data_IF_584175803054
#
_entry.id   IF_584175803054
#
_cell.length_a   1.000
_cell.length_b   1.000
_cell.length_c   1.000
_cell.angle_alpha   90.00
_cell.angle_beta   90.00
_cell.angle_gamma   90.00
#
_symmetry.space_group_name_H-M   'P 1'
#
loop_
_entity.id
_entity.type
_entity.pdbx_description
1 polymer ?
#
# COMPACT_ATOMS: atom_id res chain seq x y z
N UNK A 1 -26.18 -10.76 -1.85
CA UNK A 1 -25.36 -9.86 -3.69
C UNK A 1 -24.62 -11.47 -3.77
N UNK A 2 -24.46 -11.16 -5.37
CA UNK A 2 -23.56 -12.10 -5.96
C UNK A 2 -21.82 -11.57 -5.38
N UNK A 3 -20.97 -12.50 -5.33
CA UNK A 3 -19.69 -11.98 -4.79
C UNK A 3 -18.58 -11.47 -6.15
N UNK A 4 -19.30 -11.80 -7.26
CA UNK A 4 -19.29 -10.96 -8.53
C UNK A 4 -19.36 -9.73 -8.79
N UNK A 5 -20.90 -9.16 -8.13
CA UNK A 5 -21.46 -7.95 -8.15
C UNK A 5 -20.90 -7.26 -6.86
N UNK A 6 -20.67 -7.93 -5.75
CA UNK A 6 -19.47 -7.31 -4.93
C UNK A 6 -18.19 -6.88 -5.52
N UNK A 7 -17.59 -7.57 -6.00
CA UNK A 7 -16.25 -7.47 -6.44
C UNK A 7 -16.23 -5.95 -7.89
N UNK A 8 -17.46 -6.15 -8.67
CA UNK A 8 -17.41 -5.16 -9.23
C UNK A 8 -17.75 -4.01 -8.78
N UNK A 9 -18.64 -3.36 -7.88
CA UNK A 9 -18.68 -2.44 -7.21
C UNK A 9 -17.83 -1.91 -6.41
N UNK A 10 -16.84 -2.77 -5.67
CA UNK A 10 -15.55 -2.39 -4.97
C UNK A 10 -14.77 -2.01 -5.79
N UNK A 11 -14.33 -2.27 -6.79
CA UNK A 11 -13.66 -1.55 -8.07
C UNK A 11 -13.43 0.00 -7.98
N UNK A 12 -14.90 0.85 -8.89
CA UNK A 12 -14.72 2.09 -8.37
C UNK A 12 -14.70 2.90 -7.09
N UNK A 13 -15.25 2.34 -6.24
CA UNK A 13 -15.08 2.40 -4.88
C UNK A 13 -13.41 2.80 -4.18
N UNK A 14 -12.97 1.24 -4.69
CA UNK A 14 -11.33 1.71 -4.43
C UNK A 14 -10.23 2.62 -5.39
N UNK A 15 -11.27 2.86 -6.31
CA UNK A 15 -10.71 3.79 -7.17
C UNK A 15 -10.72 5.35 -6.53
N UNK A 16 -12.14 5.54 -5.99
CA UNK A 16 -12.13 6.45 -5.79
C UNK A 16 -11.98 7.19 -3.90
N UNK A 17 -11.77 6.33 -3.21
CA UNK A 17 -11.66 6.59 -2.19
C UNK A 17 -9.89 6.82 -2.06
N UNK A 18 -9.43 5.51 -2.79
CA UNK A 18 -7.72 5.79 -2.62
C UNK A 18 -7.28 7.43 -3.05
N UNK A 19 -7.81 8.08 -4.18
CA UNK A 19 -7.88 9.11 -4.57
C UNK A 19 -7.77 10.52 -3.52
N UNK A 20 -9.27 10.10 -3.02
CA UNK A 20 -9.69 11.17 -1.66
C UNK A 20 -8.72 10.82 -0.48
N UNK A 21 -7.71 9.66 -0.22
CA UNK A 21 -7.08 9.61 1.16
C UNK A 21 -5.61 10.25 0.28
N UNK A 22 -5.66 9.86 -0.62
CA UNK A 22 -4.26 11.17 -1.57
C UNK A 22 -4.34 12.44 -1.47
N UNK A 23 -5.40 13.02 -1.22
CA UNK A 23 -5.83 14.08 -1.32
C UNK A 23 -6.14 14.78 -0.23
N UNK A 24 -6.34 13.77 1.07
CA UNK A 24 -6.55 14.35 2.43
C UNK A 24 -4.57 14.09 2.83
N UNK A 25 -3.75 13.33 2.24
CA UNK A 25 -3.02 13.30 2.48
C UNK A 25 -2.01 14.36 2.14
N UNK A 26 -2.40 14.95 1.13
CA UNK A 26 -1.42 16.70 0.39
C UNK A 26 -1.99 17.21 1.65
N UNK A 27 -3.19 17.60 2.08
CA UNK A 27 -3.94 18.33 3.10
C UNK A 27 -3.70 18.58 4.55
N UNK A 28 -3.49 17.65 4.37
CA UNK A 28 -2.74 17.15 6.56
C UNK A 28 -1.48 17.80 6.19
N UNK A 29 -0.22 16.72 5.03
CA UNK A 29 1.10 17.36 5.07
C UNK A 29 1.16 18.95 4.74
N UNK A 30 0.13 19.47 4.03
CA UNK A 30 0.11 21.02 4.30
C UNK A 30 0.14 21.93 5.28
N UNK A 31 -0.78 21.68 5.75
CA UNK A 31 -1.39 21.86 7.52
C UNK A 31 0.30 21.26 8.18
N UNK A 32 0.47 20.35 8.10
CA UNK A 32 1.68 20.35 9.19
C UNK A 32 2.79 21.12 8.87
N UNK A 33 3.05 21.74 7.50
CA UNK A 33 3.83 22.93 7.30
C UNK A 33 3.59 23.53 7.53
N UNK A 34 2.31 24.27 8.50
CA UNK A 34 1.69 25.50 8.35
C UNK A 34 1.60 26.46 7.16
N UNK A 35 1.17 25.96 6.43
CA UNK A 35 0.19 25.69 5.15
C UNK A 35 -0.70 25.29 4.16
N UNK A 36 -1.59 26.39 3.58
CA UNK A 36 -2.81 25.90 2.91
C UNK A 36 -2.40 25.03 1.86
N UNK A 37 -3.44 23.74 2.08
CA UNK A 37 -3.15 22.68 1.54
C UNK A 37 -4.33 23.20 0.00
N UNK A 38 -3.98 22.18 -0.80
CA UNK A 38 -4.89 21.59 -2.08
C UNK A 38 -6.79 21.45 -1.56
N UNK A 39 -7.70 21.37 -2.62
CA UNK A 39 -8.53 20.83 -1.95
C UNK A 39 -8.59 19.36 -2.26
N UNK A 40 -9.24 18.37 -1.27
CA UNK A 40 -9.48 17.17 -1.27
C UNK A 40 -10.00 15.83 -2.56
N UNK A 41 -10.42 17.10 -3.32
CA UNK A 41 -11.04 16.59 -5.06
C UNK A 41 -9.69 16.85 -5.61
N UNK A 42 -8.71 17.40 -5.84
CA UNK A 42 -7.49 17.75 -6.01
C UNK A 42 -6.56 16.48 -6.83
N UNK A 43 -6.45 15.40 -6.81
CA UNK A 43 -6.22 14.06 -7.85
C UNK A 43 -6.94 13.93 -8.28
N UNK A 44 -8.27 14.16 -8.31
CA UNK A 44 -9.26 13.71 -9.49
C UNK A 44 -8.73 14.63 -10.77
N UNK A 45 -8.57 16.09 -10.26
CA UNK A 45 -8.84 16.98 -11.61
C UNK A 45 -7.37 16.77 -11.77
N UNK A 46 -6.33 16.84 -11.63
CA UNK A 46 -4.82 15.94 -11.29
C UNK A 46 -4.90 14.80 -12.58
N UNK A 47 -5.63 13.56 -12.45
CA UNK A 47 -6.24 12.69 -13.34
C UNK A 47 -6.45 13.27 -14.28
N UNK A 48 -7.81 13.90 -14.72
CA UNK A 48 -8.92 14.44 -15.74
C UNK A 48 -7.16 15.46 -16.93
N UNK A 49 -7.00 15.98 -16.09
CA UNK A 49 -5.51 16.78 -16.42
C UNK A 49 -4.93 15.89 -17.47
N UNK A 50 -3.97 15.00 -16.58
CA UNK A 50 -3.22 13.98 -17.27
C UNK A 50 -4.06 13.57 -18.69
N UNK A 51 -4.94 13.00 -18.45
CA UNK A 51 -5.67 11.90 -19.04
C UNK A 51 -6.09 12.67 -20.83
N UNK A 52 -6.08 14.15 -20.62
CA UNK A 52 -6.36 15.48 -21.72
C UNK A 52 -5.28 15.34 -22.65
N UNK A 53 -3.71 15.01 -21.88
CA UNK A 53 -2.69 15.47 -22.60
C UNK A 53 -2.70 14.02 -24.00
N UNK A 54 -1.49 14.64 -24.47
CA UNK A 54 -0.94 13.78 -25.21
C UNK A 54 -0.20 12.54 -24.85
N UNK A 55 -0.24 11.23 -25.56
CA UNK A 55 0.42 10.61 -25.47
C UNK A 55 1.78 10.59 -26.21
N UNK A 56 2.68 10.28 -25.19
CA UNK A 56 3.62 10.64 -26.19
C UNK A 56 4.95 9.37 -25.89
N UNK A 57 5.54 7.82 -26.05
CA UNK A 57 6.30 7.51 -25.91
C UNK A 57 7.84 7.81 -27.04
N UNK A 58 8.93 7.81 -26.09
CA UNK A 58 10.31 8.00 -26.66
C UNK A 58 10.39 6.85 -28.53
N UNK A 59 11.55 7.23 -29.04
CA UNK A 59 11.42 6.45 -29.70
C UNK A 59 12.45 5.60 -29.88
N UNK A 60 13.13 5.65 -28.49
CA UNK A 60 14.19 4.52 -27.88
C UNK A 60 13.36 3.88 -27.09
N UNK A 61 12.19 4.06 -27.21
CA UNK A 61 11.54 2.94 -25.74
C UNK A 61 11.18 1.73 -26.65
N UNK A 62 11.25 0.28 -25.99
CA UNK A 62 10.14 -0.63 -26.41
C UNK A 62 8.86 -0.46 -26.62
N UNK A 63 8.03 0.36 -26.91
CA UNK A 63 6.99 0.69 -26.98
C UNK A 63 5.91 0.17 -26.63
N UNK A 64 5.92 -1.25 -26.64
CA UNK A 64 5.00 -2.51 -26.44
C UNK A 64 5.18 -2.09 -25.18
N UNK A 65 6.34 -2.44 -24.26
CA UNK A 65 6.56 -2.50 -22.65
C UNK A 65 6.22 -1.41 -22.22
N UNK A 66 6.63 0.27 -22.74
CA UNK A 66 6.18 1.19 -22.03
C UNK A 66 4.71 1.37 -22.09
N UNK A 67 3.94 1.31 -22.88
CA UNK A 67 2.27 1.68 -23.07
C UNK A 67 1.89 0.68 -22.01
N UNK A 68 2.15 -0.56 -22.05
CA UNK A 68 1.27 -1.73 -21.10
C UNK A 68 1.28 -1.53 -19.80
N UNK A 69 2.52 -1.35 -19.30
CA UNK A 69 2.97 -1.58 -18.21
C UNK A 69 2.20 -0.91 -16.86
N UNK A 70 2.31 0.42 -17.26
CA UNK A 70 1.31 1.20 -16.59
C UNK A 70 -0.04 1.17 -16.10
N UNK A 71 -0.89 0.40 -17.26
CA UNK A 71 -1.97 0.07 -17.33
C UNK A 71 -1.65 -1.10 -16.70
N UNK A 72 -1.09 -2.40 -16.67
CA UNK A 72 -0.77 -3.55 -15.24
C UNK A 72 -0.25 -3.27 -14.42
N UNK A 73 -0.10 -2.14 -13.96
CA UNK A 73 0.54 -1.08 -12.77
C UNK A 73 -0.88 -1.39 -12.10
N UNK A 74 -1.80 -0.11 -12.84
CA UNK A 74 -2.86 0.51 -12.41
C UNK A 74 -4.19 -0.71 -12.15
N UNK A 75 -4.08 -1.80 -13.21
CA UNK A 75 -4.97 -2.77 -13.30
C UNK A 75 -4.73 -3.57 -11.75
N UNK A 76 -3.60 -4.40 -11.32
CA UNK A 76 -2.97 -5.05 -10.41
C UNK A 76 -3.19 -4.05 -8.76
N UNK A 77 -2.72 -3.22 -8.58
CA UNK A 77 -2.99 -2.58 -7.93
C UNK A 77 -4.60 -2.19 -7.16
N UNK A 78 -5.17 -1.94 -8.51
CA UNK A 78 -7.06 -1.70 -8.40
C UNK A 78 -7.68 -3.13 -8.02
N UNK A 79 -7.29 -4.22 -8.58
CA UNK A 79 -7.60 -5.90 -7.99
C UNK A 79 -7.09 -5.88 -6.74
N UNK A 80 -6.06 -5.36 -6.01
CA UNK A 80 -5.79 -5.94 -4.81
C UNK A 80 -6.08 -5.21 -4.00
N UNK A 81 -6.34 -3.84 -3.96
CA UNK A 81 -7.33 -2.87 -3.21
C UNK A 81 -8.85 -3.53 -2.83
N UNK A 82 -9.67 -3.58 -4.42
CA UNK A 82 -10.55 -4.20 -4.47
C UNK A 82 -11.13 -5.31 -3.77
N UNK A 83 -10.18 -6.47 -3.95
CA UNK A 83 -10.41 -7.81 -3.11
C UNK A 83 -10.58 -7.26 -1.83
N UNK A 84 -9.48 -6.64 -0.84
CA UNK A 84 -9.72 -6.08 0.27
C UNK A 84 -10.86 -5.32 0.58
N UNK A 85 -11.47 -4.09 -0.08
CA UNK A 85 -12.49 -3.58 0.21
C UNK A 85 -13.59 -4.37 -0.21
N UNK A 86 -13.93 -5.58 -0.87
CA UNK A 86 -14.85 -6.27 -0.90
C UNK A 86 -14.72 -7.21 0.41
N UNK A 87 -13.91 -7.93 1.05
CA UNK A 87 -13.86 -8.82 1.88
C UNK A 87 -14.30 -7.61 3.71
N UNK A 88 -14.22 -6.47 3.40
CA UNK A 88 -14.61 -5.52 4.39
C UNK A 88 -16.44 -5.32 3.82
N UNK A 89 -16.62 -4.90 2.94
CA UNK A 89 -18.28 -4.44 2.94
C UNK A 89 -19.33 -5.36 3.14
N UNK A 90 -18.58 -6.80 2.16
CA UNK A 90 -20.12 -8.11 2.22
C UNK A 90 -19.68 -9.18 2.97
N UNK A 91 -18.75 -9.72 3.93
CA UNK A 91 -18.45 -10.70 4.51
C UNK A 91 -18.06 -11.68 3.85
N UNK A 92 -18.11 -11.30 2.58
CA UNK A 92 -17.70 -12.34 1.58
C UNK A 92 -16.57 -13.22 1.30
N UNK A 93 -16.41 -14.68 0.78
CA UNK A 93 -15.59 -15.00 0.58
C UNK A 93 -14.73 -14.79 -0.62
N UNK A 94 -15.06 -13.62 -1.02
CA UNK A 94 -14.38 -13.50 -2.76
C UNK A 94 -12.93 -14.25 -2.86
N UNK A 95 -12.49 -14.63 -3.86
CA UNK A 95 -10.97 -15.67 -4.31
C UNK A 95 -9.86 -14.94 -3.80
N UNK A 96 -9.98 -14.63 -2.92
CA UNK A 96 -8.61 -13.48 -2.04
C UNK A 96 -8.05 -14.01 -1.06
N UNK A 97 -6.68 -14.60 -1.28
CA UNK A 97 -6.32 -14.61 0.25
C UNK A 97 -5.24 -13.62 0.24
N UNK A 98 -4.45 -13.63 1.81
CA UNK A 98 -3.47 -12.71 1.78
C UNK A 98 -2.14 -12.32 1.26
N UNK A 99 -2.23 -13.33 0.78
CA UNK A 99 -0.58 -13.72 -0.35
C UNK A 99 -1.35 -13.31 -1.41
N UNK A 100 -2.45 -13.45 -2.25
CA UNK A 100 -2.85 -13.40 -3.16
C UNK A 100 -2.96 -11.84 -3.36
N UNK A 101 -3.40 -11.03 -2.47
CA UNK A 101 -3.46 -9.42 -1.99
C UNK A 101 -2.27 -9.02 -2.34
N UNK A 102 -1.14 -8.97 -1.16
CA UNK A 102 0.41 -9.25 -1.25
C UNK A 102 1.32 -8.94 -2.81
N UNK A 103 0.95 -10.04 -3.61
CA UNK A 103 1.41 -10.46 -4.69
C UNK A 103 0.98 -9.54 -5.57
N UNK A 104 -0.65 -9.41 -5.70
CA UNK A 104 -0.95 -8.03 -6.77
C UNK A 104 -0.24 -6.70 -6.72
N UNK A 105 -0.21 -6.11 -5.24
CA UNK A 105 0.53 -5.13 -4.58
C UNK A 105 2.36 -4.91 -5.16
N UNK A 106 2.77 -5.90 -5.23
CA UNK A 106 3.99 -6.52 -5.39
C UNK A 106 4.44 -6.22 -6.94
N UNK A 107 3.65 -7.18 -7.46
CA UNK A 107 2.84 -7.20 -9.02
C UNK A 107 2.87 -5.25 -9.64
N UNK A 108 2.38 -4.82 -9.38
CA UNK A 108 2.03 -3.49 -9.28
C UNK A 108 3.29 -2.67 -9.64
N UNK A 109 3.99 -2.79 -8.33
CA UNK A 109 5.35 -1.69 -8.20
C UNK A 109 6.11 -2.57 -9.29
N UNK A 110 6.32 -4.15 -10.10
CA UNK A 110 7.15 -4.59 -10.58
C UNK A 110 7.24 -3.93 -11.84
N UNK A 111 5.72 -4.08 -12.48
CA UNK A 111 5.13 -3.58 -14.00
C UNK A 111 5.58 -1.91 -13.76
N UNK A 112 5.61 -1.25 -12.79
CA UNK A 112 5.73 0.55 -13.43
C UNK A 112 7.36 0.10 -13.07
N UNK A 113 8.22 0.17 -12.23
CA UNK A 113 9.72 -0.91 -12.65
C UNK A 113 10.22 -1.42 -14.09
N UNK A 114 9.62 -1.92 -14.42
CA UNK A 114 9.86 -2.74 -16.01
C UNK A 114 9.54 -1.39 -17.16
N UNK A 115 8.46 -1.27 -17.24
CA UNK A 115 7.91 0.00 -17.56
C UNK A 115 9.08 0.97 -18.04
N UNK A 116 9.65 1.43 -16.50
CA UNK A 116 9.86 2.78 -16.12
C UNK A 116 11.76 1.75 -17.11
N UNK A 117 11.92 0.79 -16.93
CA UNK A 117 13.51 0.60 -17.92
C UNK A 117 13.23 -0.02 -19.27
N UNK A 118 12.37 0.12 -19.49
CA UNK A 118 11.49 -0.12 -21.29
C UNK A 118 12.03 1.63 -22.01
N UNK A 119 11.76 2.38 -21.22
CA UNK A 119 12.37 4.01 -21.57
C UNK A 119 13.49 4.12 -22.20
N UNK A 120 14.30 3.52 -22.37
CA UNK A 120 15.82 3.64 -22.88
C UNK A 120 16.56 4.56 -22.34
N UNK A 121 15.99 5.47 -21.24
CA UNK A 121 17.18 6.55 -20.64
C UNK A 121 18.24 5.61 -19.08
N UNK A 122 18.94 6.31 -19.15
CA UNK A 122 19.91 5.79 -18.38
C UNK A 122 19.51 6.16 -16.91
N UNK A 123 18.88 7.28 -16.56
CA UNK A 123 18.51 7.00 -15.51
C UNK A 123 17.19 6.37 -15.07
N UNK A 124 16.55 5.80 -15.88
CA UNK A 124 15.23 4.90 -15.74
C UNK A 124 15.25 3.79 -15.37
N UNK A 125 16.75 3.42 -15.76
CA UNK A 125 17.52 2.08 -15.39
C UNK A 125 18.04 1.62 -14.24
N UNK A 126 18.71 2.78 -13.86
CA UNK A 126 18.83 3.34 -12.83
C UNK A 126 18.25 3.78 -11.45
N UNK A 127 17.21 4.07 -11.56
CA UNK A 127 15.62 4.46 -10.77
C UNK A 127 15.45 3.04 -10.16
N UNK A 128 15.14 1.89 -11.54
CA UNK A 128 14.92 0.87 -11.35
C UNK A 128 15.35 0.01 -10.57
N UNK A 129 17.06 -0.35 -10.53
CA UNK A 129 18.01 -0.95 -9.63
C UNK A 129 18.03 -0.41 -8.27
N UNK A 130 17.54 0.88 -7.98
CA UNK A 130 17.25 1.52 -6.64
C UNK A 130 15.95 0.91 -6.27
N UNK A 131 14.59 0.91 -7.41
CA UNK A 131 13.97 0.26 -6.30
C UNK A 131 13.88 -1.49 -6.47
N UNK A 132 13.96 -1.90 -7.07
CA UNK A 132 14.25 -3.47 -7.03
C UNK A 132 15.05 -3.76 -5.61
N UNK A 133 16.39 -3.29 -5.35
CA UNK A 133 17.47 -3.23 -4.25
C UNK A 133 16.41 -3.13 -2.54
N UNK A 134 15.79 -1.79 -3.01
CA UNK A 134 14.18 -1.40 -1.78
C UNK A 134 13.29 -2.07 -1.51
N UNK A 135 12.76 -2.82 -2.39
CA UNK A 135 11.76 -3.70 -2.51
C UNK A 135 12.13 -4.98 -1.81
N UNK A 136 13.41 -5.63 -2.62
CA UNK A 136 13.42 -6.88 -1.89
C UNK A 136 13.60 -6.64 -0.27
N UNK A 137 14.11 -5.67 0.13
CA UNK A 137 14.41 -5.19 1.68
C UNK A 137 13.64 -5.14 2.48
N UNK A 138 12.29 -4.94 1.96
CA UNK A 138 11.22 -4.27 2.61
C UNK A 138 9.98 -5.69 2.32
N UNK A 139 10.07 -6.24 1.12
CA UNK A 139 9.35 -7.53 1.14
C UNK A 139 9.36 -7.90 1.90
N UNK A 140 10.44 -9.28 1.84
CA UNK A 140 10.83 -10.32 2.98
C UNK A 140 10.35 -9.86 4.80
N UNK A 141 10.68 -8.74 5.59
CA UNK A 141 9.53 -8.59 6.49
C UNK A 141 8.60 -8.40 6.08
N UNK A 142 7.95 -7.72 5.37
CA UNK A 142 6.29 -7.67 4.97
C UNK A 142 5.47 -8.86 4.95
N UNK A 143 5.75 -10.12 4.22
CA UNK A 143 5.72 -11.52 4.30
C UNK A 143 5.95 -12.17 5.48
N UNK A 144 6.75 -12.28 6.31
CA UNK A 144 7.10 -13.01 7.50
C UNK A 144 6.34 -12.07 8.57
N UNK A 145 6.05 -10.89 8.75
CA UNK A 145 5.15 -10.01 9.40
C UNK A 145 3.42 -10.74 9.79
N UNK A 146 3.17 -10.37 7.75
CA UNK A 146 2.06 -11.64 7.40
C UNK A 146 1.64 -12.96 8.28
N UNK A 147 2.92 -13.81 7.65
CA UNK A 147 2.74 -15.37 8.00
C UNK A 147 2.77 -15.36 9.23
N UNK A 148 2.97 -14.53 10.22
CA UNK A 148 3.31 -14.48 11.68
C UNK A 148 1.73 -14.39 12.55
N UNK A 149 0.80 -13.20 11.42
CA UNK A 149 -0.72 -12.88 11.69
C UNK A 149 -1.28 -14.02 11.68
N UNK A 150 -0.96 -14.97 10.31
CA UNK A 150 -1.80 -15.61 10.16
C UNK A 150 -1.98 -16.97 11.13
N UNK A 151 -0.56 -17.29 11.35
CA UNK A 151 -0.50 -18.42 12.18
C UNK A 151 -0.78 -18.33 13.75
N UNK A 152 -0.88 -17.16 14.09
CA UNK A 152 -1.37 -16.25 15.64
C UNK A 152 -3.18 -16.77 15.10
N UNK A 153 -3.78 -16.85 14.16
CA UNK A 153 -5.12 -16.10 14.29
C UNK A 153 -6.31 -17.44 14.14
N UNK A 154 -5.61 -18.68 13.47
CA UNK A 154 -6.32 -19.43 13.15
C UNK A 154 -5.79 -20.47 11.57
N UNK A 155 -4.20 -21.02 11.66
CA UNK A 155 -3.37 -21.33 10.68
C UNK A 155 -4.13 -21.10 9.25
N UNK A 156 -4.74 -19.60 8.89
CA UNK A 156 -5.41 -19.65 7.50
C UNK A 156 -5.29 -18.11 7.20
N UNK A 157 -5.20 -18.38 5.58
CA UNK A 157 -4.44 -17.20 5.10
C UNK A 157 -5.43 -16.10 4.36
N UNK A 158 -7.49 -16.94 4.69
CA UNK A 158 -8.55 -16.32 4.54
C UNK A 158 -8.24 -14.50 5.05
N UNK A 159 -8.55 -13.62 4.86
CA UNK A 159 -8.60 -12.43 5.19
C UNK A 159 -9.82 -12.44 6.18
N UNK A 160 -11.05 -12.89 5.81
CA UNK A 160 -12.60 -13.15 6.51
C UNK A 160 -12.41 -14.20 7.78
N UNK A 161 -11.42 -15.02 7.69
CA UNK A 161 -10.78 -15.72 9.02
C UNK A 161 -10.42 -14.64 9.70
N UNK A 162 -9.26 -14.20 9.30
CA UNK A 162 -8.80 -12.92 10.48
C UNK A 162 -9.77 -12.12 11.02
N UNK A 163 -10.32 -11.03 10.22
CA UNK A 163 -11.39 -10.49 10.60
C UNK A 163 -12.27 -11.09 11.60
N UNK A 164 -12.85 -12.20 11.50
CA UNK A 164 -13.73 -13.01 12.37
C UNK A 164 -12.72 -13.35 13.98
N UNK A 165 -11.88 -13.57 13.83
CA UNK A 165 -11.05 -13.70 14.77
C UNK A 165 -10.81 -12.77 15.79
N UNK A 166 -10.76 -11.42 15.16
CA UNK A 166 -10.26 -10.50 15.88
C UNK A 166 -11.32 -10.11 16.14
N UNK A 167 -12.64 -10.00 15.81
CA UNK A 167 -13.79 -9.81 16.18
C UNK A 167 -14.31 -10.14 17.31
N UNK A 168 -14.10 -11.26 17.25
CA UNK A 168 -14.39 -12.52 18.30
C UNK A 168 -13.40 -12.19 19.69
N UNK A 169 -12.62 -11.82 19.63
CA UNK A 169 -11.28 -11.66 20.95
C UNK A 169 -12.23 -9.99 21.40
N UNK A 170 -12.79 -9.52 20.70
CA UNK A 170 -12.93 -7.55 20.85
C UNK A 170 -11.63 -7.00 21.12
N UNK A 171 -10.52 -7.22 20.66
CA UNK A 171 -9.03 -6.76 21.16
C UNK A 171 -8.57 -6.25 19.43
N UNK A 172 -8.11 -5.53 19.21
CA UNK A 172 -7.02 -5.45 18.32
C UNK A 172 -5.62 -6.82 18.48
N UNK A 173 -6.21 -7.17 16.76
CA UNK A 173 -4.87 -8.33 16.98
C UNK A 173 -2.92 -7.85 17.55
N UNK A 174 -2.89 -6.43 17.29
CA UNK A 174 -1.60 -5.59 17.45
C UNK A 174 -1.75 -5.68 19.16
N UNK A 175 -2.48 -5.70 19.95
CA UNK A 175 -3.00 -5.11 21.22
C UNK A 175 -2.74 -6.95 21.87
N UNK A 176 -3.04 -7.58 21.31
CA UNK A 176 -3.24 -9.35 21.84
C UNK A 176 -2.58 -9.89 22.33
N UNK A 177 -1.30 -9.66 21.59
CA UNK A 177 -0.02 -10.62 22.33
C UNK A 177 1.01 -10.15 21.51
N UNK A 178 2.37 -9.81 21.85
CA UNK A 178 3.61 -9.29 21.99
C UNK A 178 3.88 -10.01 20.58
N UNK A 179 3.97 -11.13 20.51
CA UNK A 179 4.31 -11.75 18.47
C UNK A 179 3.78 -10.71 17.50
N UNK A 180 2.08 -10.28 17.44
CA UNK A 180 1.44 -9.53 16.89
C UNK A 180 1.65 -8.60 17.00
N UNK A 181 2.29 -8.27 17.64
CA UNK A 181 2.57 -6.06 18.18
C UNK A 181 4.06 -6.55 17.23
N UNK A 182 4.81 -6.91 17.18
CA UNK A 182 5.74 -6.88 16.65
C UNK A 182 5.97 -7.42 15.00
N UNK A 183 5.17 -7.80 14.83
CA UNK A 183 4.50 -8.18 13.44
C UNK A 183 3.68 -6.85 13.23
N UNK A 184 3.14 -6.20 13.68
CA UNK A 184 2.23 -4.84 13.06
C UNK A 184 3.58 -3.89 13.12
N UNK A 185 4.16 -3.92 14.29
CA UNK A 185 5.46 -3.08 14.01
C UNK A 185 6.61 -3.08 12.65
N UNK A 186 6.65 -4.43 12.25
CA UNK A 186 7.29 -4.52 11.11
C UNK A 186 6.80 -3.91 9.96
N UNK A 187 5.39 -4.51 9.76
CA UNK A 187 4.81 -4.13 8.72
C UNK A 187 4.13 -2.92 8.85
N UNK A 188 4.31 -2.23 9.43
CA UNK A 188 4.32 -0.74 9.41
C UNK A 188 5.37 0.05 8.78
N UNK A 189 6.39 0.04 9.53
CA UNK A 189 7.61 0.48 8.95
C UNK A 189 7.91 0.12 7.76
N UNK A 190 7.45 -0.96 7.14
CA UNK A 190 7.79 -1.23 5.32
C UNK A 190 7.12 -0.40 4.60
N UNK A 191 5.82 0.14 5.17
CA UNK A 191 4.99 0.80 4.19
C UNK A 191 5.19 2.22 3.73
N UNK A 192 6.25 2.73 4.37
CA UNK A 192 6.88 4.17 3.44
C UNK A 192 7.67 3.63 2.30
N UNK A 193 8.53 2.59 2.48
CA UNK A 193 9.61 2.41 1.57
C UNK A 193 8.09 1.64 0.27
N UNK A 194 7.56 1.03 0.69
CA UNK A 194 6.91 0.50 -0.75
C UNK A 194 6.10 1.42 -0.97
N UNK A 195 5.14 2.70 -0.81
CA UNK A 195 5.04 3.70 -0.60
C UNK A 195 5.74 5.18 -1.40
N UNK A 196 7.31 4.37 -1.35
CA UNK A 196 8.47 5.32 -2.07
C UNK A 196 8.26 7.05 -1.72
N UNK A 197 7.88 7.31 -0.10
CA UNK A 197 7.52 8.69 0.17
C UNK A 197 9.44 8.39 1.14
N UNK A 198 9.45 9.79 1.46
CA UNK A 198 10.19 10.67 2.23
C UNK A 198 10.02 9.91 3.54
N UNK A 199 11.55 9.12 4.51
CA UNK A 199 12.73 9.37 4.14
C UNK A 199 13.08 8.35 2.92
N UNK A 200 12.38 7.07 2.49
CA UNK A 200 12.84 6.44 1.58
C UNK A 200 12.30 6.34 0.10
N UNK A 201 12.88 7.48 -0.65
CA UNK A 201 11.93 7.99 -1.86
C UNK A 201 13.20 8.05 -2.68
N UNK A 202 13.83 7.63 -2.13
CA UNK A 202 15.22 6.92 -2.73
C UNK A 202 15.20 6.68 -4.69
N UNK A 203 14.32 5.65 -5.54
CA UNK A 203 13.69 5.00 -6.55
C UNK A 203 13.43 6.86 -6.82
N UNK A 204 13.14 7.25 -6.81
CA UNK A 204 12.39 8.63 -7.20
C UNK A 204 13.13 9.87 -6.97
N UNK A 205 14.07 10.01 -6.64
CA UNK A 205 15.09 11.16 -5.90
C UNK A 205 15.41 12.02 -7.11
N UNK A 206 14.28 13.07 -6.67
CA UNK A 206 14.39 14.24 -7.65
C UNK A 206 16.14 15.13 -7.47
N UNK A 207 16.92 14.79 -6.58
CA UNK A 207 18.41 15.49 -6.56
C UNK A 207 19.47 14.66 -7.17
N UNK A 208 19.18 13.33 -7.78
CA UNK A 208 20.06 12.05 -8.14
C UNK A 208 19.85 11.93 -9.45
N UNK A 209 18.59 11.35 -9.61
CA UNK A 209 17.88 10.65 -10.58
C UNK A 209 16.55 11.51 -11.68
N UNK A 210 16.18 12.64 -10.98
CA UNK A 210 14.91 13.68 -11.62
C UNK A 210 13.78 13.22 -11.06
N UNK A 211 13.67 11.69 -11.80
CA UNK A 211 12.52 11.38 -11.75
C UNK A 211 11.91 9.55 -11.01
N UNK A 212 13.53 9.19 -11.58
CA UNK A 212 13.81 7.88 -11.71
C UNK A 212 12.96 7.16 -12.89
N UNK A 213 12.29 5.96 -12.75
CA UNK A 213 11.67 4.76 -13.67
C UNK A 213 10.54 5.74 -13.88
N UNK A 214 9.90 6.29 -13.47
CA UNK A 214 8.48 7.47 -14.08
C UNK A 214 9.58 8.97 -15.07
N UNK A 215 10.47 8.95 -14.95
CA UNK A 215 10.70 10.73 -15.98
C UNK A 215 9.99 10.44 -17.12
N UNK A 216 10.57 9.26 -18.34
CA UNK A 216 9.79 9.04 -19.07
C UNK A 216 7.89 9.15 -19.60
N UNK A 217 7.65 8.92 -18.44
CA UNK A 217 6.36 8.82 -18.14
C UNK A 217 5.44 10.04 -18.55
N UNK A 218 4.91 10.67 -19.74
CA UNK A 218 4.01 11.55 -19.82
C UNK A 218 2.60 11.39 -20.28
N UNK A 219 1.86 12.65 -19.75
CA UNK A 219 0.35 12.12 -20.37
C UNK A 219 -0.66 11.09 -19.42
N UNK A 220 -1.35 10.16 -20.23
CA UNK A 220 -2.26 9.27 -19.71
C UNK A 220 -1.42 8.20 -19.03
N UNK A 221 -0.14 7.67 -19.72
CA UNK A 221 0.90 6.95 -18.79
C UNK A 221 1.11 7.02 -17.59
N UNK A 222 1.48 8.32 -17.26
CA UNK A 222 1.92 9.06 -16.11
C UNK A 222 0.75 8.71 -14.66
N UNK A 223 -0.61 9.20 -15.25
CA UNK A 223 -1.58 9.03 -14.96
C UNK A 223 -2.05 7.78 -14.43
N UNK A 224 -1.85 6.74 -15.15
CA UNK A 224 -1.84 5.53 -14.45
C UNK A 224 -1.16 4.98 -13.49
N UNK A 225 0.22 5.60 -14.05
CA UNK A 225 1.17 5.19 -12.86
C UNK A 225 1.44 5.82 -11.44
N UNK A 226 0.15 7.44 -11.34
CA UNK A 226 -0.49 7.88 -10.30
C UNK A 226 -1.35 7.20 -9.27
N UNK A 227 -2.38 6.58 -10.41
CA UNK A 227 -3.14 5.94 -9.91
C UNK A 227 -2.66 4.75 -9.63
N UNK A 228 -1.59 3.75 -9.63
CA UNK A 228 -0.64 2.60 -9.54
C UNK A 228 -0.59 2.91 -7.83
N UNK A 229 0.17 3.70 -7.65
CA UNK A 229 0.73 4.13 -6.31
C UNK A 229 -0.07 4.60 -5.29
N UNK A 230 -1.24 5.59 -5.90
CA UNK A 230 -2.27 6.47 -4.95
C UNK A 230 -2.87 5.01 -4.44
N UNK A 231 -3.54 4.44 -5.18
CA UNK A 231 -4.14 2.68 -5.10
C UNK A 231 -3.26 1.49 -3.96
N UNK A 232 -1.95 1.73 -4.64
CA UNK A 232 -1.30 0.71 -3.87
C UNK A 232 -0.73 1.11 -2.24
N UNK A 233 -0.96 2.32 -2.16
CA UNK A 233 -0.43 2.88 -0.62
C UNK A 233 -1.78 3.01 0.26
N UNK A 234 -2.68 3.39 -0.76
CA UNK A 234 -4.42 2.91 0.42
C UNK A 234 -3.97 1.44 0.64
N UNK A 235 -4.09 0.70 -0.47
CA UNK A 235 -4.14 -1.05 -0.27
C UNK A 235 -3.40 -1.68 1.50
N UNK A 236 -2.29 -0.71 0.98
CA UNK A 236 -1.16 -1.24 1.95
C UNK A 236 -1.89 -0.64 3.54
N UNK A 237 -2.29 0.31 3.93
CA UNK A 237 -2.75 1.11 4.94
C UNK A 237 -4.00 -0.22 5.16
N UNK A 238 -4.95 0.05 4.32
CA UNK A 238 -5.93 -0.71 4.38
C UNK A 238 -5.53 -2.33 4.96
N UNK A 239 -4.87 -2.97 4.21
CA UNK A 239 -4.24 -4.29 4.57
C UNK A 239 -3.92 -4.10 5.96
N UNK A 240 -2.94 -3.18 6.72
CA UNK A 240 -2.63 -3.21 7.86
C UNK A 240 -3.84 -3.02 8.39
N UNK A 241 -4.86 -1.88 8.29
CA UNK A 241 -6.02 -1.63 9.56
C UNK A 241 -6.60 -3.27 9.42
N UNK A 242 -6.66 -3.70 8.29
CA UNK A 242 -7.67 -5.17 8.45
C UNK A 242 -7.20 -6.13 9.29
N UNK A 243 -5.95 -6.42 9.16
CA UNK A 243 -5.00 -7.75 9.69
C UNK A 243 -4.18 -7.27 11.08
N UNK A 244 -4.05 -6.17 11.43
CA UNK A 244 -3.31 -6.09 12.67
C UNK A 244 -4.20 -4.91 13.41
N UNK A 245 -5.13 -4.24 13.22
CA UNK A 245 -6.21 -2.96 13.52
C UNK A 245 -7.11 -3.21 13.43
N UNK A 246 -7.92 -4.19 13.55
CA UNK A 246 -9.01 -4.11 12.97
C UNK A 246 -10.20 -3.26 13.95
N UNK A 247 -10.23 -1.79 13.99
CA UNK A 247 -10.84 -1.26 14.93
C UNK A 247 -12.35 -1.62 14.78
N UNK A 248 -13.37 -2.57 14.26
CA UNK A 248 -15.01 -3.21 14.33
C UNK A 248 -14.78 -3.94 15.52
N UNK A 249 -13.50 -4.60 15.72
CA UNK A 249 -13.26 -5.29 16.90
C UNK A 249 -13.72 -4.51 18.42
N UNK A 250 -13.34 -3.36 18.58
CA UNK A 250 -13.50 -2.60 19.74
C UNK A 250 -14.49 -2.37 20.59
N UNK A 251 -15.46 -2.55 19.68
CA UNK A 251 -16.67 -1.96 19.63
C UNK A 251 -18.12 -3.16 20.31
N UNK A 252 -17.41 -4.31 20.56
CA UNK A 252 -18.31 -5.43 20.84
C UNK A 252 -18.33 -6.54 20.09
N UNK A 253 -17.77 -7.56 19.65
CA UNK A 253 -17.80 -8.41 18.89
C UNK A 253 -19.35 -9.22 18.31
N UNK A 254 -19.95 -9.16 17.67
CA UNK A 254 -21.03 -10.06 17.68
C UNK A 254 -21.85 -9.32 17.16
N UNK A 255 -22.14 -8.30 17.80
CA UNK A 255 -23.41 -6.90 17.37
C UNK A 255 -23.28 -6.95 15.99
N UNK A 256 -24.16 -6.90 15.14
CA UNK A 256 -24.22 -6.66 13.71
C UNK A 256 -24.28 -4.98 13.48
N UNK A 257 -22.86 -4.30 13.80
CA UNK A 257 -22.70 -2.76 13.60
C UNK A 257 -23.40 -2.71 12.15
N UNK A 258 -23.99 -1.60 11.54
CA UNK A 258 -24.63 -1.34 10.56
C UNK A 258 -23.39 -1.84 9.62
N UNK A 259 -22.81 -2.03 8.59
CA UNK A 259 -21.85 -2.33 7.71
C UNK A 259 -21.60 -0.94 7.48
N UNK A 260 -22.02 0.13 7.03
CA UNK A 260 -21.45 1.49 7.09
C UNK A 260 -20.76 2.02 8.29
N UNK A 261 -20.58 1.60 9.22
CA UNK A 261 -19.66 1.85 10.91
C UNK A 261 -19.05 1.38 11.08
N UNK A 262 -18.97 0.04 10.76
CA UNK A 262 -17.97 -0.87 10.69
C UNK A 262 -16.41 -0.91 9.44
N UNK A 263 -17.18 -0.11 8.19
CA UNK A 263 -16.42 0.27 7.04
C UNK A 263 -15.91 1.89 7.38
N UNK A 264 -16.48 2.53 8.06
CA UNK A 264 -15.91 3.54 8.07
C UNK A 264 -15.00 4.05 9.09
N UNK A 265 -14.95 2.95 10.53
CA UNK A 265 -13.74 2.56 11.19
C UNK A 265 -12.56 2.00 10.95
N UNK A 266 -12.89 1.05 9.59
CA UNK A 266 -11.68 1.01 9.13
C UNK A 266 -10.75 1.58 8.17
N UNK A 267 -11.71 2.81 7.65
CA UNK A 267 -11.32 3.72 6.93
C UNK A 267 -10.72 4.79 7.23
N UNK A 268 -11.26 5.20 8.99
CA UNK A 268 -10.84 5.65 9.89
C UNK A 268 -9.62 5.36 10.25
N UNK A 269 -9.06 4.45 10.60
CA UNK A 269 -8.02 3.42 10.81
C UNK A 269 -6.89 3.14 9.96
N UNK A 270 -7.57 2.90 8.77
CA UNK A 270 -6.73 3.33 7.58
C UNK A 270 -5.74 4.48 7.06
N UNK A 271 -7.12 5.11 7.75
CA UNK A 271 -7.11 6.88 7.44
C UNK A 271 -5.22 7.36 8.85
N UNK A 272 -5.89 6.70 10.28
CA UNK A 272 -4.51 6.87 10.61
C UNK A 272 -3.25 6.15 10.92
N UNK A 273 -3.26 5.25 10.17
CA UNK A 273 -1.80 4.56 9.83
C UNK A 273 -1.10 4.87 8.37
N UNK A 274 -2.25 5.25 7.83
CA UNK A 274 -1.22 6.57 6.80
C UNK A 274 -1.07 7.68 7.16
N UNK A 275 -1.57 8.12 7.84
CA UNK A 275 -1.15 9.62 8.53
C UNK A 275 0.34 9.55 9.44
N UNK A 276 0.49 8.15 10.37
CA UNK A 276 1.44 8.33 11.13
C UNK A 276 2.19 7.17 10.48
N UNK A 277 2.07 6.65 9.18
CA UNK A 277 3.59 5.88 8.53
C UNK A 277 4.06 6.62 7.49
N UNK A 278 2.82 7.75 6.51
CA UNK A 278 3.08 8.08 5.00
C UNK A 278 3.84 9.93 5.99
N UNK A 279 2.55 9.94 6.26
CA UNK A 279 2.32 11.82 6.29
C UNK A 279 3.39 12.27 7.23
N UNK A 280 3.79 11.27 8.69
CA UNK A 280 4.68 12.17 9.69
C UNK A 280 5.84 11.94 9.55
N UNK A 281 6.53 10.64 8.45
CA UNK A 281 7.73 10.26 8.62
C UNK A 281 8.35 11.21 7.35
N UNK A 282 7.07 11.65 6.40
CA UNK A 282 7.59 12.52 5.14
C UNK A 282 7.86 14.14 5.65
N UNK A 283 7.48 14.51 6.72
CA UNK A 283 7.34 15.95 7.20
C UNK A 283 8.71 16.13 8.08
N UNK A 284 8.52 14.95 8.93
CA UNK A 284 9.65 15.45 10.19
C UNK A 284 10.92 14.95 9.89
N UNK A 285 11.11 13.75 8.78
CA UNK A 285 12.16 13.21 8.97
C UNK A 285 13.15 13.49 7.33
N UNK A 286 14.77 13.94 7.55
CA UNK A 286 15.04 14.17 6.06
C UNK A 286 15.55 12.55 5.40
N UNK A 287 15.83 12.96 3.96
CA UNK A 287 15.85 11.75 3.36
C UNK A 287 17.01 11.27 3.69
N UNK A 288 17.13 9.70 3.58
CA UNK A 288 18.00 8.66 3.57
C UNK A 288 18.67 8.51 2.66
N UNK A 289 20.10 8.13 2.67
CA UNK A 289 21.18 7.47 1.89
C UNK A 289 20.67 5.98 1.61
N UNK A 290 20.54 5.49 0.55
CA UNK A 290 20.72 4.20 0.27
C UNK A 290 21.34 3.13 0.81
N UNK A 291 22.49 2.92 0.85
CA UNK A 291 23.32 2.28 2.30
C UNK A 291 22.30 2.35 3.53
N UNK A 292 22.13 3.19 4.11
CA UNK A 292 21.23 3.86 5.14
C UNK A 292 19.62 3.11 5.43
N UNK A 293 19.31 3.01 4.07
CA UNK A 293 17.66 2.55 4.64
C UNK A 293 18.09 1.19 4.14
N UNK A 294 18.68 0.65 3.44
CA UNK A 294 18.71 -1.21 3.18
C UNK A 294 19.52 -1.64 4.74
N UNK A 295 20.32 -0.92 5.02
CA UNK A 295 20.51 -1.29 6.83
C UNK A 295 19.56 -0.82 7.86
N UNK A 296 19.01 -0.36 7.78
CA UNK A 296 17.45 -0.31 8.65
C UNK A 296 16.63 -1.45 8.02
N UNK A 297 16.27 -1.16 7.19
CA UNK A 297 15.10 -2.74 6.53
C UNK A 297 15.77 -3.97 7.05
N UNK A 298 16.97 -4.38 6.80
CA UNK A 298 17.91 -5.46 7.19
C UNK A 298 18.27 -5.77 8.63
N UNK A 299 18.15 -4.63 9.48
CA UNK A 299 18.14 -4.36 10.83
C UNK A 299 17.08 -4.59 11.85
N UNK A 300 16.34 -3.61 11.40
CA UNK A 300 14.88 -3.39 12.30
C UNK A 300 13.79 -4.36 12.12
N UNK A 301 13.15 -3.94 11.09
CA UNK A 301 12.21 -4.51 10.17
C UNK A 301 11.91 -6.46 10.55
N UNK A 302 13.85 -6.69 10.04
CA UNK A 302 13.57 -8.43 9.40
C UNK A 302 13.74 -8.83 10.97
N UNK A 303 14.33 -8.39 11.86
CA UNK A 303 14.56 -8.97 13.44
C UNK A 303 13.08 -8.82 14.01
N UNK A 304 12.41 -7.76 13.69
CA UNK A 304 10.80 -7.09 14.62
C UNK A 304 10.10 -8.58 14.10
N UNK A 305 10.16 -8.69 12.39
CA UNK A 305 9.41 -9.73 11.82
C UNK A 305 10.04 -11.38 11.94
N UNK A 306 11.17 -11.85 12.39
CA UNK A 306 11.58 -13.16 12.38
C UNK A 306 11.56 -13.14 14.12
N UNK A 307 11.48 -12.49 14.92
CA UNK A 307 11.13 -12.24 16.46
C UNK A 307 9.60 -12.73 16.47
N UNK A 308 8.12 -11.94 16.03
CA UNK A 308 7.47 -12.13 16.18
C UNK A 308 6.93 -13.94 15.16
N UNK A 309 7.51 -14.19 14.22
CA UNK A 309 7.13 -15.51 14.09
C UNK A 309 7.43 -16.78 15.36
N UNK A 310 8.94 -16.11 15.89
CA UNK A 310 9.42 -17.10 16.88
C UNK A 310 9.10 -16.93 17.99
N UNK A 311 8.41 -16.13 18.28
CA UNK A 311 7.48 -15.88 19.39
C UNK A 311 5.87 -16.55 19.33
N UNK A 312 4.86 -16.18 18.14
CA UNK A 312 3.79 -17.08 17.52
C UNK A 312 3.99 -18.55 17.66
N UNK A 313 5.24 -19.09 17.18
CA UNK A 313 5.37 -20.19 17.10
C UNK A 313 5.71 -21.36 18.44
N UNK A 314 5.56 -19.91 19.53
CA UNK A 314 6.03 -20.52 21.13
C UNK A 314 4.72 -20.34 21.47
N UNK A 315 3.74 -20.05 21.07
CA UNK A 315 2.23 -19.40 21.52
C UNK A 315 2.52 -17.90 22.39
N UNK A 316 3.17 -16.91 22.14
CA UNK A 316 3.52 -15.80 22.88
C UNK A 316 3.29 -14.35 21.72
#
# INVERSE_FOLDING_TARGET
MDAAVAFLTSLPAALTISLLFEGLDRKIHARMQKRIGPPVIQPFYDLIKLFSKEKIAPATSSARVFETMPMIAAATSLLGASILLSGILYESSIIGDLILVMYLLAMSSIALMVGGSASGNPYGAVGFSRKMSMMIAYEIPMFIAVISVAFSSSPTLAIDSIIRFQANLGLPLAASRLSTSLAAAAFLLCIPAAASVVPFDIPEAKTEIVYGFLIEYGGPYLALAKIAKAVSSFALTLLASTVFLYAPSLLGGIAPLNLGVSLSLCLATSLLIMFATITVPRTVLARLKIGQALKFYWMLPLILSLSSIILSAVGL
#
